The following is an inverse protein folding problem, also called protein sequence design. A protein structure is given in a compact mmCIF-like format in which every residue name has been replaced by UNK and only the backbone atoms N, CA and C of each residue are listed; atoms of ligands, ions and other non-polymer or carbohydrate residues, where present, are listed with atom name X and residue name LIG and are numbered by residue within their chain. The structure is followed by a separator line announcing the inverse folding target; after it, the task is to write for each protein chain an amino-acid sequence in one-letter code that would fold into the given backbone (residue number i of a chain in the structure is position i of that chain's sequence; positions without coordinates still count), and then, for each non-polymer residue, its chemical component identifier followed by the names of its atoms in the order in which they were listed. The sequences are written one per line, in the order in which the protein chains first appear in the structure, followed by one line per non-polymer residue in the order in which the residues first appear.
data_IF_701125020260
#
_entry.id   IF_701125020260
#
_cell.length_a   1.000
_cell.length_b   1.000
_cell.length_c   1.000
_cell.angle_alpha   90.00
_cell.angle_beta   90.00
_cell.angle_gamma   90.00
#
_symmetry.space_group_name_H-M   'P 1'
#
loop_
_entity.id
_entity.type
_entity.pdbx_description
1 polymer ?
#
# COMPACT_ATOMS: atom_id res chain seq x y z
N UNK A 1 1.74 -40.15 17.52
CA UNK A 1 1.91 -39.46 16.47
C UNK A 1 0.63 -39.70 15.55
N UNK A 2 -0.68 -38.88 16.03
CA UNK A 2 -1.71 -39.23 15.04
C UNK A 2 -1.98 -38.53 13.85
N UNK A 3 -1.32 -38.86 13.07
CA UNK A 3 -1.67 -38.21 11.71
C UNK A 3 -3.16 -37.89 11.26
N UNK A 4 -4.09 -37.19 11.53
CA UNK A 4 -4.92 -36.32 11.16
C UNK A 4 -4.85 -36.08 9.39
N UNK A 5 -5.90 -36.90 8.81
CA UNK A 5 -5.85 -36.88 7.53
C UNK A 5 -6.31 -35.60 7.44
N UNK A 6 -5.80 -34.33 6.73
CA UNK A 6 -6.63 -32.76 6.08
C UNK A 6 -7.48 -33.50 4.76
N UNK A 7 -8.45 -33.37 5.29
CA UNK A 7 -9.38 -34.01 4.58
C UNK A 7 -9.43 -32.04 3.57
N UNK A 8 -9.24 -32.27 1.83
CA UNK A 8 -9.23 -30.92 1.15
C UNK A 8 -11.19 -30.63 1.46
N UNK A 9 -10.82 -29.46 2.06
CA UNK A 9 -12.05 -28.75 1.63
C UNK A 9 -12.07 -28.63 0.27
N UNK A 10 -13.11 -29.13 -0.11
CA UNK A 10 -13.41 -29.24 -1.36
C UNK A 10 -14.49 -27.76 -1.03
N UNK A 11 -14.10 -26.46 -1.57
CA UNK A 11 -15.56 -25.58 -2.14
C UNK A 11 -15.47 -25.43 -3.27
N UNK A 12 -16.93 -26.87 -2.88
CA UNK A 12 -17.73 -26.34 -4.20
C UNK A 12 -17.74 -24.76 -4.91
N UNK A 13 -17.58 -24.76 -6.07
CA UNK A 13 -17.59 -23.81 -7.23
C UNK A 13 -18.88 -23.46 -7.69
N UNK A 14 -19.71 -22.73 -6.42
CA UNK A 14 -20.79 -22.03 -6.59
C UNK A 14 -20.57 -21.13 -7.47
N UNK A 15 -21.23 -20.66 -9.02
CA UNK A 15 -21.03 -20.21 -9.74
C UNK A 15 -21.47 -18.60 -8.89
N UNK A 16 -20.46 -17.72 -8.48
CA UNK A 16 -20.88 -16.05 -8.04
C UNK A 16 -21.59 -15.65 -8.76
N UNK A 17 -22.37 -15.09 -8.42
CA UNK A 17 -23.80 -14.07 -9.51
C UNK A 17 -23.23 -12.93 -8.78
N UNK A 18 -22.60 -11.83 -9.11
CA UNK A 18 -22.73 -10.61 -8.85
C UNK A 18 -23.55 -9.32 -9.56
N UNK A 19 -24.95 -9.11 -9.01
CA UNK A 19 -25.80 -8.29 -9.13
C UNK A 19 -24.90 -6.67 -9.36
N UNK A 20 -23.88 -6.68 -8.80
CA UNK A 20 -23.15 -4.87 -8.77
C UNK A 20 -21.92 -5.62 -8.52
N UNK A 21 -21.04 -4.72 -8.73
CA UNK A 21 -19.94 -4.31 -8.35
C UNK A 21 -19.61 -4.31 -6.94
N UNK A 22 -18.59 -4.89 -6.34
CA UNK A 22 -18.29 -4.54 -4.97
C UNK A 22 -18.17 -2.62 -4.56
N UNK A 23 -18.40 -2.87 -3.12
CA UNK A 23 -17.93 -1.48 -2.91
C UNK A 23 -16.72 -1.34 -3.43
N UNK A 24 -16.39 0.31 -3.99
CA UNK A 24 -15.15 1.01 -4.34
C UNK A 24 -14.20 1.10 -2.55
N UNK A 25 -13.20 0.65 -2.78
CA UNK A 25 -12.03 1.14 -1.65
C UNK A 25 -10.81 1.85 -2.19
N UNK A 26 -10.04 2.42 -1.37
CA UNK A 26 -8.88 2.90 -1.91
C UNK A 26 -7.74 2.46 -0.99
N UNK A 27 -6.52 1.95 -1.62
CA UNK A 27 -5.24 1.95 -1.02
C UNK A 27 -4.52 2.92 -1.46
N UNK A 28 -3.83 3.41 -0.49
CA UNK A 28 -2.65 4.40 -0.93
C UNK A 28 -1.60 3.66 -0.17
N UNK A 29 -0.28 3.61 -1.45
CA UNK A 29 1.05 3.30 -0.63
C UNK A 29 1.99 3.63 -0.36
N UNK A 30 2.29 4.30 0.61
CA UNK A 30 3.52 4.79 0.93
C UNK A 30 4.67 4.23 0.97
N UNK A 31 5.76 4.60 -0.02
CA UNK A 31 6.95 3.59 -0.43
C UNK A 31 8.04 3.54 0.21
N UNK A 32 7.90 4.59 1.99
CA UNK A 32 8.95 5.00 2.84
C UNK A 32 8.97 4.47 3.92
N UNK A 33 9.65 4.11 4.47
CA UNK A 33 10.52 3.93 5.89
C UNK A 33 11.51 4.90 6.78
N UNK A 34 11.36 5.15 7.33
CA UNK A 34 12.50 5.66 8.32
C UNK A 34 14.04 5.27 8.65
N UNK A 35 13.40 3.71 8.79
CA UNK A 35 14.57 2.37 8.53
C UNK A 35 13.67 0.98 8.04
N UNK A 36 14.45 0.53 7.23
CA UNK A 36 13.63 -0.77 6.07
C UNK A 36 13.92 -1.90 6.85
N UNK A 37 13.27 -2.75 7.35
CA UNK A 37 13.82 -3.52 8.51
C UNK A 37 14.60 -5.37 7.42
N UNK A 38 15.63 -5.71 8.08
CA UNK A 38 15.99 -6.79 6.95
C UNK A 38 14.95 -7.54 6.69
N UNK A 39 13.78 -8.21 7.79
CA UNK A 39 12.65 -9.00 6.82
C UNK A 39 11.88 -8.35 6.40
N UNK A 40 11.92 -6.71 6.10
CA UNK A 40 10.44 -6.78 5.34
C UNK A 40 10.50 -6.47 3.82
N UNK A 41 9.49 -7.58 3.52
CA UNK A 41 9.44 -7.84 1.94
C UNK A 41 7.90 -6.60 1.46
N UNK A 42 7.59 -5.56 2.48
CA UNK A 42 6.77 -4.85 1.82
C UNK A 42 7.48 -4.39 0.33
N UNK A 43 7.08 -3.27 -0.35
CA UNK A 43 7.53 -2.65 -1.57
C UNK A 43 7.82 -1.17 -0.97
N UNK A 44 8.78 -0.98 0.31
CA UNK A 44 9.04 -0.08 0.88
C UNK A 44 11.27 0.47 0.43
N UNK A 45 11.12 1.55 1.01
CA UNK A 45 12.38 2.15 0.76
C UNK A 45 13.05 2.94 2.20
N UNK A 46 14.03 3.00 2.56
CA UNK A 46 14.97 3.76 3.41
C UNK A 46 14.99 5.15 2.83
N UNK A 47 14.15 6.21 3.86
CA UNK A 47 14.52 7.78 3.59
C UNK A 47 16.40 7.82 3.85
N UNK A 48 16.53 7.91 2.58
CA UNK A 48 17.66 8.66 2.80
C UNK A 48 18.18 9.88 2.77
N UNK A 49 17.98 11.19 4.03
CA UNK A 49 18.20 12.14 4.01
C UNK A 49 19.45 12.43 2.90
N UNK A 50 18.60 13.94 2.35
CA UNK A 50 19.52 14.30 0.45
C UNK A 50 20.55 14.98 1.12
N UNK A 51 20.68 15.13 2.57
CA UNK A 51 21.81 15.58 3.39
C UNK A 51 22.60 15.02 2.86
N UNK A 52 23.92 16.32 2.56
CA UNK A 52 25.63 15.70 2.21
C UNK A 52 26.28 15.56 3.85
N UNK A 53 25.29 15.88 4.75
CA UNK A 53 26.53 16.00 6.26
C UNK A 53 26.17 14.76 6.85
N UNK A 54 26.37 13.92 7.53
CA UNK A 54 26.70 12.47 7.90
C UNK A 54 25.99 13.17 9.82
N UNK A 55 24.45 12.95 10.04
CA UNK A 55 24.22 12.98 11.05
C UNK A 55 24.21 12.36 12.24
N UNK A 56 24.70 12.01 12.99
CA UNK A 56 25.53 10.86 14.10
C UNK A 56 24.45 10.11 14.63
N UNK A 57 22.79 10.43 14.39
CA UNK A 57 21.90 9.90 14.48
C UNK A 57 20.88 9.02 13.94
N UNK A 58 21.48 7.65 14.33
CA UNK A 58 20.81 6.30 13.43
C UNK A 58 19.24 6.52 13.53
N UNK A 59 18.01 6.95 12.62
CA UNK A 59 17.21 6.19 12.54
C UNK A 59 16.06 7.94 12.59
N UNK A 60 16.65 9.16 12.27
CA UNK A 60 15.61 10.18 11.61
C UNK A 60 15.63 10.93 10.56
N UNK A 61 15.48 9.78 9.28
CA UNK A 61 14.65 9.78 8.56
C UNK A 61 13.30 10.47 8.18
N UNK A 62 13.50 12.06 7.59
CA UNK A 62 11.80 12.74 7.16
C UNK A 62 12.31 12.77 5.88
N UNK A 63 10.69 12.94 5.29
CA UNK A 63 10.69 13.01 3.53
C UNK A 63 10.57 14.04 3.90
N UNK A 64 11.51 14.76 2.75
CA UNK A 64 11.69 16.14 2.43
C UNK A 64 10.25 16.40 1.62
N UNK A 65 10.15 17.66 2.36
CA UNK A 65 8.42 18.24 2.38
C UNK A 65 8.09 18.10 0.55
N UNK A 66 9.30 19.12 -0.20
CA UNK A 66 9.08 18.81 -1.88
C UNK A 66 8.50 17.49 -2.38
N UNK A 67 9.51 16.05 -1.42
CA UNK A 67 9.55 14.61 -2.02
C UNK A 67 7.82 14.51 -1.94
N UNK A 68 7.60 14.72 -0.69
CA UNK A 68 6.09 14.48 -0.53
C UNK A 68 5.16 15.38 -1.17
N UNK A 69 5.13 16.32 -1.30
CA UNK A 69 4.71 17.23 -2.57
C UNK A 69 4.47 16.31 -3.78
N UNK A 70 5.52 16.17 -4.08
CA UNK A 70 5.53 15.31 -5.64
C UNK A 70 4.62 14.28 -5.82
N UNK A 71 5.06 13.48 -4.51
CA UNK A 71 4.37 12.15 -4.42
C UNK A 71 2.75 12.31 -4.20
N UNK A 72 2.56 13.11 -3.54
CA UNK A 72 0.98 13.60 -3.69
C UNK A 72 0.41 14.10 -5.37
N UNK A 73 0.99 15.08 -5.92
CA UNK A 73 1.00 15.08 -7.22
C UNK A 73 0.93 14.09 -7.91
N UNK A 74 1.51 12.81 -8.05
CA UNK A 74 1.68 11.91 -8.32
C UNK A 74 0.65 10.52 -8.19
N UNK A 75 0.42 10.71 -7.05
CA UNK A 75 -0.82 10.06 -6.27
C UNK A 75 -2.24 10.78 -7.38
N UNK A 76 -2.26 11.96 -7.64
CA UNK A 76 -3.81 12.45 -7.85
C UNK A 76 -3.61 11.73 -9.50
N UNK A 77 -2.50 12.49 -10.08
CA UNK A 77 -2.43 12.26 -11.38
C UNK A 77 -2.35 10.59 -11.88
N UNK A 78 -2.43 9.68 -10.93
CA UNK A 78 -2.82 8.38 -11.20
C UNK A 78 -4.10 8.30 -10.79
N UNK A 79 -4.76 8.64 -9.88
CA UNK A 79 -5.87 8.59 -9.67
C UNK A 79 -7.10 9.22 -10.93
N UNK A 80 -6.57 10.12 -11.50
CA UNK A 80 -6.60 10.75 -12.60
C UNK A 80 -7.20 10.07 -13.76
N UNK A 81 -5.78 9.07 -14.25
CA UNK A 81 -6.18 8.10 -14.97
C UNK A 81 -6.71 7.05 -15.07
N UNK A 82 -7.42 6.81 -13.47
CA UNK A 82 -7.89 5.79 -13.06
C UNK A 82 -9.72 6.14 -13.33
N UNK A 83 -9.48 7.71 -13.42
CA UNK A 83 -11.35 8.06 -12.94
C UNK A 83 -12.25 7.06 -14.46
N UNK A 84 -11.77 7.16 -15.40
CA UNK A 84 -12.59 6.48 -16.66
C UNK A 84 -13.30 4.98 -16.26
N UNK A 85 -12.81 4.35 -15.37
CA UNK A 85 -12.77 2.97 -15.38
C UNK A 85 -13.83 3.04 -13.55
N UNK A 86 -13.76 4.12 -13.18
CA UNK A 86 -14.17 4.18 -11.64
C UNK A 86 -15.58 5.23 -11.24
N UNK A 87 -15.70 5.95 -12.58
CA UNK A 87 -16.26 7.53 -12.18
C UNK A 87 -17.79 7.49 -11.65
N UNK A 88 -18.13 8.18 -10.76
CA UNK A 88 -19.65 8.10 -10.17
C UNK A 88 -20.08 7.41 -9.09
N UNK A 89 -18.35 5.97 -8.73
CA UNK A 89 -18.47 5.40 -8.12
C UNK A 89 -18.06 6.06 -6.51
N UNK A 90 -18.85 5.55 -5.48
CA UNK A 90 -18.52 6.14 -3.86
C UNK A 90 -17.13 5.50 -3.56
N UNK A 91 -16.58 6.30 -3.09
CA UNK A 91 -15.40 5.47 -2.23
C UNK A 91 -15.95 5.81 -0.89
N UNK A 92 -15.53 3.74 -0.21
CA UNK A 92 -16.43 3.90 1.31
C UNK A 92 -15.62 4.00 2.05
N UNK A 93 -14.12 3.07 1.81
CA UNK A 93 -12.89 3.26 2.64
C UNK A 93 -11.71 3.90 2.30
N UNK A 94 -10.61 4.10 3.06
CA UNK A 94 -9.42 4.76 2.70
C UNK A 94 -8.35 3.95 3.43
N UNK A 95 -7.52 2.86 2.97
CA UNK A 95 -6.45 2.42 3.40
C UNK A 95 -5.18 3.19 3.40
N UNK A 96 -4.42 3.20 4.40
CA UNK A 96 -2.80 3.73 4.08
C UNK A 96 -2.02 2.59 4.85
N UNK A 97 -0.99 2.17 3.37
CA UNK A 97 0.07 1.03 4.17
C UNK A 97 0.78 1.40 3.15
N UNK A 98 2.23 0.15 3.44
CA UNK A 98 3.01 0.07 2.55
C UNK A 98 4.51 0.38 3.66
N UNK A 99 5.26 1.07 3.66
CA UNK A 99 6.18 1.81 4.49
C UNK A 99 5.53 1.94 6.16
N UNK A 100 5.88 3.20 5.81
CA UNK A 100 5.43 3.55 7.32
C UNK A 100 4.29 5.18 7.33
N UNK A 101 3.08 4.62 7.08
CA UNK A 101 2.34 5.36 7.12
C UNK A 101 2.17 6.70 7.91
#
# INVERSE_FOLDING_TARGET
MTNHPLQPISLKSQALNFKALPPLSLYIHIPWCVRKCPYCDFNSHEVRSLSPQPSPARGEGVIAEELEREYVAALVRDLEMALPQIWGRKVYTVFFGGGTP
#
